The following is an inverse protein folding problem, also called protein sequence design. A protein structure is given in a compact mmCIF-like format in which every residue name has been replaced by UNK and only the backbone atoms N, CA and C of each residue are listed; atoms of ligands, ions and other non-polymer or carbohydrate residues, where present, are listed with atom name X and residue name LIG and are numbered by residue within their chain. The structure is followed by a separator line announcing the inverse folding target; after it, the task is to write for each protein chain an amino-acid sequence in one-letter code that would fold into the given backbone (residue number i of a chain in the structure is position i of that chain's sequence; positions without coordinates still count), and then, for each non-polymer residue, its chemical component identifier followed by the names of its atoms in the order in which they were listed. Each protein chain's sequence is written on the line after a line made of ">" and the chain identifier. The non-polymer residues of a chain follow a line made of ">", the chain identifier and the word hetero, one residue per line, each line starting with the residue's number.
data_IF_522131692397
#
_entry.id   IF_522131692397
#
_cell.length_a   1.000
_cell.length_b   1.000
_cell.length_c   1.000
_cell.angle_alpha   90.00
_cell.angle_beta   90.00
_cell.angle_gamma   90.00
#
_symmetry.space_group_name_H-M   'P 1'
#
loop_
_entity.id
_entity.type
_entity.pdbx_description
1 polymer ?
#
# COMPACT_ATOMS: atom_id res chain seq x y z
N UNK A 1 -4.94 15.73 -1.43
CA UNK A 1 -4.02 15.93 -2.56
C UNK A 1 -4.05 14.61 -3.21
N UNK A 2 -3.96 14.44 -4.55
CA UNK A 2 -3.28 13.50 -5.15
C UNK A 2 -1.83 13.45 -5.14
N UNK A 3 -1.24 12.35 -4.61
CA UNK A 3 -0.09 12.12 -4.65
C UNK A 3 0.40 12.16 -6.50
N UNK A 4 0.30 13.31 -6.71
CA UNK A 4 1.06 13.09 -8.29
C UNK A 4 2.57 13.35 -8.02
N UNK A 5 3.37 12.09 -8.84
CA UNK A 5 4.34 11.76 -9.21
C UNK A 5 4.80 13.03 -10.23
N UNK A 6 5.31 14.09 -10.21
CA UNK A 6 6.25 14.57 -11.37
C UNK A 6 6.92 13.74 -12.04
N UNK A 7 5.87 13.04 -13.29
CA UNK A 7 6.64 11.98 -14.03
C UNK A 7 7.90 13.29 -14.57
N UNK A 8 9.37 12.63 -14.01
CA UNK A 8 10.18 13.53 -14.68
C UNK A 8 10.17 13.31 -16.28
N UNK A 9 10.60 14.47 -17.35
CA UNK A 9 10.56 14.12 -18.61
C UNK A 9 11.22 13.55 -19.38
N UNK A 10 12.18 12.16 -18.76
CA UNK A 10 13.21 11.80 -19.53
C UNK A 10 13.54 10.78 -18.96
N UNK A 11 12.40 9.94 -19.40
CA UNK A 11 12.63 8.17 -19.39
C UNK A 11 12.46 7.64 -20.60
N UNK A 12 14.11 7.37 -21.31
CA UNK A 12 13.73 6.97 -22.44
C UNK A 12 12.94 5.36 -22.36
N UNK A 13 12.99 4.74 -21.00
CA UNK A 13 12.54 3.14 -21.13
C UNK A 13 11.18 3.31 -20.23
N UNK A 14 10.17 2.57 -20.29
CA UNK A 14 8.61 2.38 -19.98
C UNK A 14 9.56 1.39 -18.74
N UNK A 15 8.97 1.18 -17.96
CA UNK A 15 9.47 0.70 -17.09
C UNK A 15 8.74 -0.69 -16.65
N UNK A 16 7.30 -0.36 -17.29
CA UNK A 16 6.60 -1.98 -17.80
C UNK A 16 6.94 -2.48 -18.49
N UNK A 17 7.49 -3.85 -18.78
CA UNK A 17 7.77 -4.89 -19.42
C UNK A 17 6.32 -5.45 -20.36
N UNK A 18 6.56 -6.31 -21.60
CA UNK A 18 5.25 -6.32 -21.87
C UNK A 18 4.83 -7.39 -21.40
N UNK A 19 3.27 -7.02 -20.66
CA UNK A 19 2.99 -8.30 -20.66
C UNK A 19 2.65 -9.52 -21.19
N UNK A 20 2.38 -9.29 -22.74
CA UNK A 20 2.30 -10.06 -23.49
C UNK A 20 3.51 -11.68 -23.45
N UNK A 21 4.89 -10.69 -23.09
CA UNK A 21 5.74 -11.72 -22.60
C UNK A 21 6.16 -12.13 -21.02
N UNK A 22 4.95 -12.20 -20.78
CA UNK A 22 4.62 -12.76 -19.00
C UNK A 22 5.66 -11.80 -18.18
N UNK A 23 6.04 -10.50 -18.44
CA UNK A 23 6.88 -9.68 -17.61
C UNK A 23 5.67 -8.43 -17.30
N UNK A 24 5.61 -7.82 -16.05
CA UNK A 24 5.25 -6.63 -15.62
C UNK A 24 6.73 -5.94 -15.22
N UNK A 25 7.58 -6.53 -14.69
CA UNK A 25 8.55 -5.23 -14.62
C UNK A 25 9.93 -5.46 -14.31
N UNK A 26 11.15 -4.98 -14.36
CA UNK A 26 12.31 -5.19 -14.19
C UNK A 26 12.67 -6.16 -12.92
N UNK A 27 11.89 -5.94 -12.21
CA UNK A 27 12.12 -6.12 -10.57
C UNK A 27 11.30 -7.20 -10.35
N UNK A 28 10.63 -7.96 -11.28
CA UNK A 28 9.89 -9.17 -11.30
C UNK A 28 10.96 -10.38 -10.09
N UNK A 29 11.68 -10.58 -10.25
CA UNK A 29 12.62 -11.60 -9.44
C UNK A 29 12.41 -11.40 -8.08
N UNK A 30 12.60 -9.74 -8.02
CA UNK A 30 12.74 -9.76 -6.21
C UNK A 30 11.54 -9.29 -6.06
N UNK A 31 10.28 -9.51 -6.71
CA UNK A 31 9.27 -9.24 -5.81
C UNK A 31 8.83 -10.38 -5.67
N UNK A 32 8.86 -11.61 -6.72
CA UNK A 32 8.89 -12.95 -6.55
C UNK A 32 9.62 -14.14 -5.46
N UNK A 33 11.03 -13.52 -4.68
CA UNK A 33 11.71 -13.33 -3.61
C UNK A 33 11.21 -12.90 -2.72
N UNK A 34 10.76 -11.86 -2.53
CA UNK A 34 10.58 -11.19 -1.25
C UNK A 34 9.13 -11.19 -0.57
N UNK A 35 7.92 -11.52 -1.92
CA UNK A 35 6.73 -11.93 -1.90
C UNK A 35 6.52 -13.01 -0.38
N UNK A 36 7.39 -13.98 -1.04
CA UNK A 36 7.48 -15.88 -0.57
C UNK A 36 7.54 -15.30 1.40
N UNK A 37 8.43 -14.41 1.80
CA UNK A 37 8.62 -14.06 2.85
C UNK A 37 7.19 -13.78 3.67
N UNK A 38 6.02 -13.21 2.97
CA UNK A 38 4.90 -12.68 3.95
C UNK A 38 3.75 -13.50 3.23
N UNK A 39 3.80 -14.58 2.49
CA UNK A 39 2.81 -15.53 1.84
C UNK A 39 1.89 -14.48 0.85
N UNK A 40 2.47 -13.94 0.25
CA UNK A 40 1.95 -12.98 -0.83
C UNK A 40 2.23 -13.83 -2.18
N UNK A 41 1.41 -13.13 -3.54
CA UNK A 41 1.80 -13.26 -4.43
C UNK A 41 2.09 -12.39 -4.83
N UNK A 42 3.04 -12.29 -5.31
CA UNK A 42 4.22 -11.41 -5.88
C UNK A 42 3.41 -10.60 -7.35
N UNK A 43 2.62 -10.89 -7.66
CA UNK A 43 1.81 -9.75 -8.86
C UNK A 43 1.12 -8.71 -8.14
N UNK A 44 1.00 -9.34 -6.45
CA UNK A 44 0.29 -8.20 -5.91
C UNK A 44 1.14 -6.96 -5.06
N UNK A 45 2.12 -7.64 -5.08
CA UNK A 45 3.62 -6.68 -4.44
C UNK A 45 3.56 -5.87 -5.50
N UNK A 46 4.51 -6.45 -6.65
CA UNK A 46 4.29 -5.51 -7.87
C UNK A 46 3.24 -4.84 -8.28
N UNK A 47 1.43 -4.84 -7.92
CA UNK A 47 0.76 -3.76 -8.00
C UNK A 47 0.97 -2.63 -6.72
N UNK A 48 1.06 -3.16 -5.61
CA UNK A 48 1.26 -2.07 -4.78
C UNK A 48 2.54 -0.80 -5.48
N UNK A 49 3.84 -1.69 -6.16
CA UNK A 49 4.81 -1.07 -6.11
C UNK A 49 4.60 0.03 -7.80
N UNK A 50 3.72 -0.04 -8.68
CA UNK A 50 3.25 0.08 -9.48
C UNK A 50 2.71 1.11 -9.32
N UNK A 51 1.62 1.28 -7.94
CA UNK A 51 0.42 2.24 -7.82
C UNK A 51 1.27 3.01 -6.91
N UNK A 52 2.35 2.90 -6.04
CA UNK A 52 3.31 3.69 -5.60
C UNK A 52 4.24 5.07 -5.84
N UNK A 53 4.66 4.13 -7.55
CA UNK A 53 5.92 4.48 -7.92
C UNK A 53 6.11 4.73 -9.84
N UNK A 54 4.83 3.70 -9.77
CA UNK A 54 4.86 3.44 -11.44
C UNK A 54 6.15 2.77 -11.94
N UNK A 55 7.27 2.03 -10.90
CA UNK A 55 8.05 1.22 -11.06
C UNK A 55 9.22 2.22 -11.49
N UNK A 56 9.22 3.52 -10.88
CA UNK A 56 10.31 4.37 -10.87
C UNK A 56 11.24 4.54 -9.69
N UNK A 57 12.37 3.83 -9.22
CA UNK A 57 13.42 3.64 -8.39
C UNK A 57 13.74 5.16 -7.60
N UNK A 58 13.92 6.46 -8.99
CA UNK A 58 14.05 7.63 -8.28
C UNK A 58 13.27 8.45 -7.75
N UNK A 59 11.80 8.30 -8.16
CA UNK A 59 10.35 8.65 -7.62
C UNK A 59 11.02 9.50 -6.07
N UNK A 60 10.65 10.26 -5.79
CA UNK A 60 10.60 11.11 -4.68
C UNK A 60 8.74 11.95 -4.81
N UNK A 61 7.93 11.68 -3.35
CA UNK A 61 6.88 12.51 -3.26
C UNK A 61 6.99 13.60 -2.83
N UNK A 62 5.96 14.37 -3.04
CA UNK A 62 6.40 16.11 -2.14
C UNK A 62 6.42 15.65 -0.64
N UNK A 63 6.09 15.04 -0.05
CA UNK A 63 5.97 14.63 1.21
C UNK A 63 7.29 13.76 2.17
N UNK A 64 8.19 13.41 0.82
CA UNK A 64 9.64 13.09 1.22
C UNK A 64 9.72 11.52 1.09
N UNK A 65 8.58 10.51 0.92
CA UNK A 65 8.75 9.40 0.26
C UNK A 65 10.05 8.56 -1.14
N UNK A 66 10.02 8.03 -0.81
CA UNK A 66 11.30 7.67 -1.84
C UNK A 66 11.23 6.40 -2.48
N UNK A 67 11.48 6.45 -3.47
CA UNK A 67 11.78 4.74 -4.37
C UNK A 67 10.74 4.23 -4.75
N UNK A 68 11.26 2.90 -5.28
CA UNK A 68 10.15 2.11 -5.73
C UNK A 68 9.17 1.32 -4.87
N UNK A 69 8.84 1.38 -3.67
CA UNK A 69 8.06 1.25 -2.47
C UNK A 69 7.31 2.56 -1.98
N UNK A 70 7.99 3.62 -2.29
CA UNK A 70 7.62 4.83 -1.52
C UNK A 70 7.86 4.97 0.33
N UNK A 71 8.77 4.27 0.32
CA UNK A 71 8.87 4.64 2.26
C UNK A 71 9.37 5.94 2.76
N UNK A 72 8.79 6.40 3.26
CA UNK A 72 8.78 7.60 4.39
C UNK A 72 10.38 7.29 4.88
N UNK A 73 11.71 7.85 5.11
CA UNK A 73 13.27 7.94 4.93
C UNK A 73 12.89 7.23 6.63
N UNK A 74 12.19 7.77 7.91
CA UNK A 74 12.45 7.26 8.97
C UNK A 74 11.26 5.81 9.03
N UNK A 75 10.54 5.37 7.90
CA UNK A 75 10.04 3.91 8.21
C UNK A 75 10.99 3.32 7.26
N UNK A 76 11.80 3.33 6.52
CA UNK A 76 13.07 2.53 5.59
C UNK A 76 14.22 2.40 6.63
N UNK A 77 14.52 3.68 7.25
CA UNK A 77 15.62 3.58 8.37
C UNK A 77 14.96 2.27 9.41
N UNK A 78 13.71 2.09 10.17
CA UNK A 78 13.25 1.23 11.21
C UNK A 78 13.11 -0.06 10.47
N UNK A 79 13.02 -0.32 8.95
CA UNK A 79 13.17 -1.39 8.54
C UNK A 79 14.39 -1.65 7.96
N UNK A 80 15.27 -1.33 8.40
CA UNK A 80 16.59 -1.79 8.14
C UNK A 80 17.64 -1.12 6.94
N UNK A 81 16.97 -0.39 6.20
CA UNK A 81 17.59 0.70 5.12
C UNK A 81 18.70 1.09 5.19
N UNK A 82 19.86 0.83 4.69
CA UNK A 82 20.90 1.71 4.93
C UNK A 82 20.64 3.17 4.35
N UNK A 83 21.64 4.01 4.90
CA UNK A 83 21.24 5.72 5.01
C UNK A 83 21.91 5.94 3.57
N UNK A 84 21.36 6.15 2.80
CA UNK A 84 21.37 6.86 1.16
C UNK A 84 21.21 5.66 0.08
N UNK A 85 20.04 4.77 1.01
CA UNK A 85 19.83 3.38 -0.37
C UNK A 85 18.41 3.39 -0.27
N UNK A 86 18.09 4.07 0.14
CA UNK A 86 16.43 4.09 -0.37
C UNK A 86 16.04 4.06 -1.48
N UNK A 87 16.57 4.43 -2.26
CA UNK A 87 16.29 4.11 -3.83
C UNK A 87 16.96 3.00 -4.38
N UNK A 88 17.58 1.87 -3.73
CA UNK A 88 18.11 1.10 -4.14
C UNK A 88 16.42 0.25 -4.00
N UNK A 89 16.42 -0.54 -5.22
CA UNK A 89 15.08 -1.26 -5.49
C UNK A 89 15.27 -3.00 -4.81
N UNK A 90 16.00 -3.24 -4.43
CA UNK A 90 15.92 -4.52 -3.58
C UNK A 90 15.90 -4.29 -1.99
N UNK A 91 16.43 -3.14 -1.80
CA UNK A 91 16.39 -2.80 -0.35
C UNK A 91 15.22 -1.87 -0.37
N UNK A 92 14.44 -1.44 -0.68
CA UNK A 92 12.98 -0.35 -1.02
C UNK A 92 12.07 -1.87 -1.12
N UNK A 93 11.95 -2.67 -1.59
CA UNK A 93 11.17 -4.15 -1.18
C UNK A 93 11.37 -5.02 -0.16
N UNK A 94 12.74 -5.32 0.16
CA UNK A 94 12.80 -6.13 1.35
C UNK A 94 12.21 -5.04 2.63
N UNK A 95 12.47 -3.47 2.59
CA UNK A 95 11.56 -2.94 3.73
C UNK A 95 10.26 -2.93 3.57
N UNK A 96 9.58 -2.43 2.01
CA UNK A 96 8.32 -2.69 2.83
C UNK A 96 7.61 -4.30 3.12
N UNK A 97 8.23 -5.08 2.47
CA UNK A 97 7.83 -6.83 2.60
C UNK A 97 8.05 -6.56 4.45
N UNK A 98 9.11 -6.20 5.33
CA UNK A 98 9.27 -6.14 6.66
C UNK A 98 7.80 -5.10 7.29
N UNK A 99 8.06 -3.88 6.59
CA UNK A 99 6.80 -2.96 6.93
C UNK A 99 5.42 -3.56 7.12
N UNK A 100 5.19 -5.06 5.93
CA UNK A 100 3.58 -5.53 5.60
C UNK A 100 3.54 -6.22 6.29
N UNK A 101 4.69 -7.23 6.64
CA UNK A 101 4.76 -8.05 8.12
C UNK A 101 4.44 -7.41 9.50
N UNK A 102 5.06 -6.57 9.72
CA UNK A 102 4.82 -5.89 11.22
C UNK A 102 3.20 -5.73 11.04
N UNK A 103 2.59 -4.79 10.08
CA UNK A 103 1.46 -4.11 10.18
C UNK A 103 0.39 -5.49 9.94
N UNK A 104 0.54 -6.76 9.48
CA UNK A 104 0.23 -7.94 9.09
C UNK A 104 -0.12 -8.40 10.78
N UNK A 105 0.91 -8.12 11.27
CA UNK A 105 0.52 -8.56 13.07
C UNK A 105 -0.16 -7.67 13.93
N UNK A 106 -0.61 -6.40 13.48
CA UNK A 106 -0.90 -5.67 14.21
C UNK A 106 -2.35 -5.44 13.92
N UNK A 107 -2.66 -6.42 12.89
CA UNK A 107 -4.19 -6.43 12.20
C UNK A 107 -4.62 -7.93 12.20
N UNK A 108 -4.25 -8.46 13.12
CA UNK A 108 -4.41 -9.94 13.28
C UNK A 108 -5.98 -9.91 13.87
N UNK A 109 -6.35 -9.55 14.50
CA UNK A 109 -7.90 -8.62 14.89
C UNK A 109 -8.81 -9.62 13.78
N UNK A 110 -7.89 -9.46 12.36
CA UNK A 110 -8.86 -9.48 11.25
C UNK A 110 -8.36 -11.15 10.69
N UNK A 111 -9.31 -12.02 10.80
CA UNK A 111 -8.93 -13.59 10.76
C UNK A 111 -8.95 -13.66 9.61
N UNK A 112 -9.25 -13.23 8.03
CA UNK A 112 -9.57 -13.52 6.87
C UNK A 112 -8.38 -13.13 6.20
N UNK A 113 -7.30 -14.04 5.73
CA UNK A 113 -6.12 -13.20 4.96
C UNK A 113 -6.58 -12.46 3.96
N UNK A 114 -6.90 -12.38 3.39
CA UNK A 114 -7.68 -11.60 1.76
C UNK A 114 -8.43 -10.61 2.53
N UNK A 115 -9.21 -10.49 3.69
CA UNK A 115 -9.48 -9.12 3.74
C UNK A 115 -8.33 -8.46 4.70
N UNK A 116 -7.43 -9.31 5.39
CA UNK A 116 -6.57 -8.42 6.21
C UNK A 116 -5.83 -7.79 5.27
N UNK A 117 -5.38 -8.41 3.78
CA UNK A 117 -4.50 -7.85 2.67
C UNK A 117 -5.05 -6.22 2.56
N UNK A 118 -6.51 -6.14 2.22
CA UNK A 118 -6.93 -5.03 2.45
C UNK A 118 -6.68 -4.33 3.29
N UNK A 119 -6.92 -4.43 4.48
CA UNK A 119 -6.56 -3.10 5.62
C UNK A 119 -4.98 -2.92 5.96
N UNK A 120 -4.17 -4.21 5.15
CA UNK A 120 -2.46 -3.76 4.85
C UNK A 120 -2.16 -2.72 3.87
N UNK A 121 -2.71 -2.86 2.69
CA UNK A 121 -3.02 -1.74 1.97
C UNK A 121 -3.03 -0.70 2.10
N UNK A 122 -4.45 -0.33 2.93
CA UNK A 122 -5.14 1.00 3.60
C UNK A 122 -3.90 1.49 4.43
N UNK A 123 -3.62 0.66 5.69
CA UNK A 123 -2.50 1.09 6.53
C UNK A 123 -0.72 1.70 5.46
N UNK A 124 -0.78 1.18 4.39
CA UNK A 124 0.31 1.09 4.08
C UNK A 124 0.42 3.13 3.08
N UNK A 125 -0.80 3.23 2.76
CA UNK A 125 -1.37 4.34 1.81
C UNK A 125 -1.29 5.00 3.57
N UNK A 126 -2.73 5.09 4.23
CA UNK A 126 -2.99 6.10 5.75
C UNK A 126 -2.23 6.02 6.88
N UNK A 127 -1.44 4.83 7.02
CA UNK A 127 -1.05 4.70 8.15
C UNK A 127 -1.96 4.20 9.54
N UNK A 128 -1.43 3.30 9.95
CA UNK A 128 -1.94 2.24 11.23
C UNK A 128 -3.20 3.17 11.78
N UNK A 129 -3.02 4.41 12.40
CA UNK A 129 -3.62 4.93 13.30
C UNK A 129 -5.18 5.24 12.31
N UNK A 130 -5.32 5.62 11.40
CA UNK A 130 -6.31 5.82 10.74
C UNK A 130 -6.95 5.14 10.27
N UNK A 131 -6.55 3.48 10.15
CA UNK A 131 -7.18 2.66 10.17
C UNK A 131 -7.67 1.88 11.13
N UNK A 132 -7.04 2.14 12.54
CA UNK A 132 -7.86 1.43 13.64
C UNK A 132 -9.04 2.86 14.22
N UNK A 133 -9.17 3.96 13.46
CA UNK A 133 -9.89 4.48 13.90
C UNK A 133 -11.17 4.16 12.97
N UNK A 134 -11.00 4.19 11.71
CA UNK A 134 -11.48 3.13 10.63
C UNK A 134 -12.75 2.30 10.82
N UNK A 135 -11.78 1.26 11.69
CA UNK A 135 -12.36 -0.24 12.40
C UNK A 135 -12.93 0.48 13.77
N UNK A 136 -12.88 1.57 14.30
CA UNK A 136 -13.24 1.96 16.00
C UNK A 136 -15.02 2.50 15.19
N UNK A 137 -15.05 3.28 14.36
CA UNK A 137 -16.05 3.78 14.10
C UNK A 137 -17.06 2.54 12.88
N UNK A 138 -16.55 1.90 12.24
CA UNK A 138 -17.42 0.80 11.93
C UNK A 138 -17.88 -0.42 12.97
N UNK A 139 -17.56 -0.55 13.77
CA UNK A 139 -17.74 -1.17 15.13
C UNK A 139 -18.67 -0.50 15.87
N UNK A 140 -18.97 0.48 16.09
CA UNK A 140 -19.46 1.34 16.59
C UNK A 140 -20.81 1.39 16.09
N UNK A 141 -20.86 1.81 14.49
CA UNK A 141 -22.04 1.96 13.84
C UNK A 141 -22.48 0.73 13.27
N UNK A 142 -22.19 -0.14 14.14
CA UNK A 142 -22.86 -1.69 13.46
C UNK A 142 -22.39 -2.13 12.02
N UNK A 143 -21.33 -2.15 11.75
CA UNK A 143 -20.53 -2.54 10.76
C UNK A 143 -19.60 -4.04 11.17
N UNK A 144 -19.16 -4.73 9.73
CA UNK A 144 -18.47 -5.70 10.17
C UNK A 144 -17.19 -4.81 9.93
N UNK A 145 -16.03 -4.82 11.31
CA UNK A 145 -15.18 -4.46 11.69
C UNK A 145 -13.60 -5.44 11.09
N UNK A 146 -14.26 -6.23 10.89
CA UNK A 146 -13.06 -7.23 9.99
C UNK A 146 -13.07 -7.48 8.58
N UNK A 147 -14.52 -6.92 8.19
CA UNK A 147 -14.65 -6.67 6.16
C UNK A 147 -14.16 -5.26 6.07
N UNK A 148 -13.43 -4.53 4.52
CA UNK A 148 -12.93 -3.80 4.37
C UNK A 148 -13.95 -3.01 3.27
N UNK A 149 -14.51 -3.92 2.43
CA UNK A 149 -15.49 -3.72 1.46
C UNK A 149 -16.65 -3.47 2.16
N UNK A 150 -17.63 -2.77 1.49
CA UNK A 150 -18.47 -1.60 2.39
C UNK A 150 -18.84 -1.67 3.45
N UNK A 151 -18.04 -1.68 4.66
CA UNK A 151 -18.15 -1.57 6.05
C UNK A 151 -16.81 -1.07 6.36
N UNK A 152 -15.68 -1.35 6.74
CA UNK A 152 -14.11 -0.32 7.48
C UNK A 152 -13.98 0.63 5.81
N UNK A 153 -13.92 0.76 4.86
CA UNK A 153 -13.48 1.46 3.87
C UNK A 153 -14.64 2.58 3.49
N UNK A 154 -15.83 2.33 4.38
CA UNK A 154 -16.92 3.53 4.18
C UNK A 154 -16.08 4.64 5.24
N UNK A 155 -15.78 3.92 6.23
CA UNK A 155 -15.59 4.68 7.22
C UNK A 155 -14.19 5.94 7.20
N UNK A 156 -13.29 5.37 6.61
CA UNK A 156 -11.93 6.15 6.03
C UNK A 156 -12.27 7.26 5.20
N UNK A 157 -13.26 7.05 4.40
CA UNK A 157 -14.11 8.44 3.76
C UNK A 157 -14.42 9.14 4.55
N UNK A 158 -15.18 8.51 6.01
CA UNK A 158 -16.50 9.31 6.59
C UNK A 158 -15.20 9.97 7.23
N UNK A 159 -14.21 9.95 8.03
CA UNK A 159 -13.00 10.64 8.60
C UNK A 159 -12.71 12.32 7.73
N UNK A 160 -13.01 12.22 6.93
CA UNK A 160 -13.22 13.90 6.12
C UNK A 160 -14.18 14.42 7.09
N UNK A 161 -14.93 13.85 7.43
CA UNK A 161 -16.32 15.13 7.88
C UNK A 161 -16.18 14.91 9.83
N UNK A 162 -16.67 16.68 10.31
CA UNK A 162 -16.38 16.41 11.69
C UNK A 162 -17.16 15.22 12.43
N UNK A 163 -18.06 15.53 11.93
CA UNK A 163 -19.07 14.33 12.64
C UNK A 163 -18.24 12.64 12.93
N UNK A 164 -17.63 12.13 12.31
CA UNK A 164 -16.64 11.14 12.34
C UNK A 164 -15.55 11.15 13.11
N UNK A 165 -14.28 12.59 12.76
CA UNK A 165 -13.11 12.53 12.90
C UNK A 165 -13.06 13.40 14.37
N UNK A 166 -13.96 13.81 14.98
CA UNK A 166 -14.12 14.19 16.62
C UNK A 166 -14.64 13.37 17.48
N UNK A 167 -15.47 11.89 17.07
CA UNK A 167 -15.86 10.80 17.37
C UNK A 167 -14.78 10.47 18.48
N UNK A 168 -15.14 10.09 19.88
CA UNK A 168 -14.64 9.61 21.06
C UNK A 168 -13.89 8.43 20.91
N UNK A 169 -14.31 7.23 19.63
CA UNK A 169 -13.56 6.22 19.07
C UNK A 169 -12.13 6.76 18.21
N UNK A 170 -12.21 7.68 18.00
CA UNK A 170 -11.15 8.39 16.94
C UNK A 170 -10.19 8.72 17.73
N UNK A 171 -8.81 8.89 17.64
CA UNK A 171 -7.54 9.30 18.06
C UNK A 171 -6.91 9.94 17.13
N UNK A 172 -6.48 9.92 15.89
CA UNK A 172 -6.00 10.72 14.97
C UNK A 172 -6.62 11.44 14.15
N UNK A 173 -7.92 12.05 14.11
CA UNK A 173 -8.50 13.33 14.08
C UNK A 173 -8.93 13.31 12.26
N UNK A 174 -8.65 14.26 11.88
CA UNK A 174 -9.29 14.44 10.46
C UNK A 174 -8.59 13.63 9.74
N UNK A 175 -9.09 13.19 8.41
CA UNK A 175 -8.08 12.29 7.49
C UNK A 175 -9.01 12.02 6.02
N UNK A 176 -8.37 12.63 5.07
CA UNK A 176 -8.80 12.54 3.56
C UNK A 176 -8.67 11.07 2.74
N UNK A 177 -10.05 10.27 3.47
CA UNK A 177 -9.67 9.09 3.07
C UNK A 177 -10.09 8.26 1.61
N UNK A 178 -10.54 9.39 0.97
CA UNK A 178 -10.84 9.03 -0.70
C UNK A 178 -9.25 8.60 -1.50
N UNK A 179 -8.10 9.00 -0.91
CA UNK A 179 -7.19 8.41 -1.99
C UNK A 179 -7.12 7.22 -1.05
N UNK A 180 -6.91 6.93 -0.14
CA UNK A 180 -6.70 5.42 0.85
C UNK A 180 -8.05 4.66 -0.07
N UNK A 181 -8.94 4.93 0.03
CA UNK A 181 -9.86 4.09 -0.69
C UNK A 181 -9.51 3.88 -1.99
N UNK A 182 -9.35 4.84 -2.76
CA UNK A 182 -9.45 4.46 -4.07
C UNK A 182 -7.44 3.29 -4.66
N UNK A 183 -6.94 4.18 -3.45
CA UNK A 183 -5.77 3.08 -3.59
C UNK A 183 -5.71 2.17 -3.18
N UNK A 184 -6.35 1.16 -2.32
CA UNK A 184 -7.23 -0.02 -2.44
C UNK A 184 -7.85 -1.01 -3.53
N UNK A 185 -8.27 -0.13 -4.13
CA UNK A 185 -9.26 -0.58 -5.21
C UNK A 185 -8.28 -0.53 -6.38
N UNK A 186 -7.72 0.16 -6.39
CA UNK A 186 -6.44 0.25 -7.85
C UNK A 186 -5.84 -0.80 -7.37
N UNK A 187 -4.88 -1.30 -6.35
CA UNK A 187 -3.99 -2.33 -6.59
C UNK A 187 -4.81 -3.80 -6.74
N UNK A 188 -6.20 -3.22 -5.76
CA UNK A 188 -6.62 -4.81 -5.94
C UNK A 188 -7.28 -5.33 -7.95
N UNK A 189 -7.68 -4.21 -8.53
CA UNK A 189 -7.91 -4.45 -9.91
C UNK A 189 -6.89 -4.54 -10.82
N UNK A 190 -5.63 -3.78 -10.34
CA UNK A 190 -4.49 -4.36 -11.09
C UNK A 190 -4.03 -6.00 -11.15
N UNK A 191 -4.35 -5.99 -9.78
CA UNK A 191 -3.35 -7.59 -9.56
C UNK A 191 -4.73 -8.43 -9.79
N UNK A 192 -5.74 -7.68 -10.02
CA UNK A 192 -6.60 -9.22 -10.81
C UNK A 192 -6.44 -9.03 -12.40
N UNK A 193 -6.12 -8.02 -12.91
CA UNK A 193 -5.85 -7.97 -14.49
C UNK A 193 -4.04 -8.92 -14.27
N UNK A 194 -3.17 -8.32 -13.63
CA UNK A 194 -2.00 -9.57 -13.43
C UNK A 194 -2.50 -10.84 -13.25
N UNK A 195 -3.23 -11.34 -12.28
CA UNK A 195 -3.39 -12.87 -12.50
C UNK A 195 -3.65 -13.44 -13.53
N UNK A 196 -4.73 -12.49 -14.42
CA UNK A 196 -5.44 -12.82 -16.47
C UNK A 196 -4.39 -13.37 -16.76
N UNK A 197 -2.95 -12.17 -16.87
CA UNK A 197 -2.36 -12.10 -17.76
C UNK A 197 -0.69 -12.88 -17.51
N UNK A 198 -0.82 -13.38 -16.46
CA UNK A 198 0.82 -13.86 -16.18
C UNK A 198 0.82 -14.59 -15.45
N UNK A 199 1.23 -15.75 -15.59
CA UNK A 199 1.01 -16.91 -14.67
C UNK A 199 2.00 -16.82 -12.94
N UNK A 200 1.72 -17.25 -12.04
CA UNK A 200 2.64 -16.91 -10.91
C UNK A 200 3.97 -17.94 -10.71
#
# INVERSE_FOLDING_TARGET
>A
MKRYFEISKAMPYSPILSLKEGKISHYDNLFKKYAQEIGWDWRLLASLAYTESNFDTTAVSWAGAKGLMQLMPATARAMGVPPGKEQNPEESIKAAVKYIAATDRSLSMVPDKQERIKFILASYNAGLGHIFDAIALADKYGKNKTVWTDNVENYILLKSNEEYFTDPVCKNGYFRGIETYNFVRDINSRYESYKKKIKS
#
